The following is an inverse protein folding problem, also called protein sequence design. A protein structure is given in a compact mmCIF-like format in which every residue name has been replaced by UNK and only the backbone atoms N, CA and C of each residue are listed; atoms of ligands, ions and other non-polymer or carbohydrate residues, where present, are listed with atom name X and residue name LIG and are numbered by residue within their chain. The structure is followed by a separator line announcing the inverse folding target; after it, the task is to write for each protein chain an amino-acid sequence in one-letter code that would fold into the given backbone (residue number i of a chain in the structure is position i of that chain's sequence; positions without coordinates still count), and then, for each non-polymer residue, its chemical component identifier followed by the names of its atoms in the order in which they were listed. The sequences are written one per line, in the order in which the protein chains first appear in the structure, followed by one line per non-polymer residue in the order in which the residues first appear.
data_IF_610115941144
#
_entry.id   IF_610115941144
#
_cell.length_a   1.000
_cell.length_b   1.000
_cell.length_c   1.000
_cell.angle_alpha   90.00
_cell.angle_beta   90.00
_cell.angle_gamma   90.00
#
_symmetry.space_group_name_H-M   'P 1'
#
loop_
_entity.id
_entity.type
_entity.pdbx_description
1 polymer ?
#
# COMPACT_ATOMS: atom_id res chain seq x y z
N UNK A 1 6.78 -13.81 2.10
CA UNK A 1 5.77 -13.72 3.09
C UNK A 1 4.75 -13.17 2.00
N UNK A 2 3.75 -13.50 1.86
CA UNK A 2 2.51 -12.97 0.95
C UNK A 2 2.50 -11.39 1.26
N UNK A 3 2.27 -10.77 0.69
CA UNK A 3 1.73 -9.39 0.84
C UNK A 3 0.89 -8.57 -0.04
N UNK A 4 -0.56 -8.17 0.22
CA UNK A 4 -0.92 -7.23 -0.60
C UNK A 4 -0.93 -6.05 -0.65
N UNK A 5 -1.03 -5.39 -2.01
CA UNK A 5 -0.46 -4.14 -2.38
C UNK A 5 -2.05 -3.45 -2.57
N UNK A 6 -1.62 -2.66 -2.03
CA UNK A 6 -3.27 -1.10 -2.53
C UNK A 6 -2.50 -0.03 -2.70
N UNK A 7 -2.80 0.48 -4.10
CA UNK A 7 -2.84 1.87 -4.38
C UNK A 7 -4.00 3.06 -3.94
N UNK A 8 -4.17 3.86 -3.80
CA UNK A 8 -5.06 4.46 -3.89
C UNK A 8 -4.86 5.37 -5.11
N UNK A 9 -5.24 5.91 -6.48
CA UNK A 9 -5.25 6.27 -7.39
C UNK A 9 -6.25 7.73 -6.75
N UNK A 10 -5.40 8.81 -6.52
CA UNK A 10 -5.99 10.02 -6.06
C UNK A 10 -6.40 11.08 -7.41
N UNK A 11 -7.05 10.50 -8.34
CA UNK A 11 -7.13 11.65 -9.67
C UNK A 11 -6.67 12.06 -10.07
N UNK A 12 -5.47 11.76 -10.90
CA UNK A 12 -4.17 11.69 -11.47
C UNK A 12 -4.48 12.10 -12.63
N UNK A 13 -3.91 12.89 -13.44
CA UNK A 13 -4.06 13.19 -14.92
C UNK A 13 -3.15 13.61 -15.79
N UNK A 14 -1.91 12.61 -15.35
CA UNK A 14 -0.79 12.43 -15.79
C UNK A 14 -1.13 10.90 -16.16
N UNK A 15 0.43 10.18 -16.41
CA UNK A 15 0.35 9.35 -17.38
C UNK A 15 0.28 7.97 -15.60
N UNK A 16 -0.12 8.30 -14.54
CA UNK A 16 -0.24 7.80 -13.06
C UNK A 16 -0.94 6.37 -13.72
N UNK A 17 -2.40 6.34 -14.17
CA UNK A 17 -2.94 4.82 -14.58
C UNK A 17 -2.39 4.17 -15.53
N UNK A 18 -1.70 4.39 -16.44
CA UNK A 18 -1.18 3.74 -17.59
C UNK A 18 -0.09 3.25 -16.46
N UNK A 19 0.76 3.49 -15.60
CA UNK A 19 1.74 2.93 -15.39
C UNK A 19 1.01 1.94 -14.36
N UNK A 20 -0.28 2.12 -13.29
CA UNK A 20 -0.75 1.61 -12.46
C UNK A 20 -1.30 0.32 -13.27
N UNK A 21 -1.29 0.64 -14.50
CA UNK A 21 -2.35 -0.73 -15.19
C UNK A 21 -1.41 -1.85 -15.58
N UNK A 22 0.31 -1.38 -15.76
CA UNK A 22 1.24 -2.28 -16.35
C UNK A 22 1.74 -3.25 -15.35
N UNK A 23 0.74 -2.88 -14.15
CA UNK A 23 1.45 -4.06 -12.79
C UNK A 23 0.36 -5.49 -12.79
N UNK A 24 -0.69 -4.91 -13.56
CA UNK A 24 -1.68 -6.08 -13.48
C UNK A 24 -2.33 -6.49 -12.51
N UNK A 25 -2.48 -7.41 -12.14
CA UNK A 25 -2.66 -8.18 -10.99
C UNK A 25 -2.14 -8.43 -9.61
N UNK A 26 -0.71 -7.77 -9.59
CA UNK A 26 0.53 -8.14 -8.77
C UNK A 26 -0.16 -6.70 -7.75
N UNK A 27 -1.09 -5.66 -8.22
CA UNK A 27 -1.76 -4.62 -7.38
C UNK A 27 -3.03 -4.73 -7.38
N UNK A 28 -4.11 -4.09 -6.24
CA UNK A 28 -5.04 -3.53 -6.78
C UNK A 28 -5.05 -2.06 -6.53
N UNK A 29 -5.55 -1.32 -7.29
CA UNK A 29 -6.25 -0.06 -7.49
C UNK A 29 -6.82 0.00 -7.32
N UNK A 30 -7.41 1.64 -5.92
CA UNK A 30 -8.89 1.84 -5.41
C UNK A 30 -8.80 3.25 -6.04
N UNK A 31 -9.91 3.86 -6.75
CA UNK A 31 -10.02 4.67 -6.98
C UNK A 31 -10.33 5.89 -5.76
N UNK A 32 -9.43 6.84 -5.53
CA UNK A 32 -9.85 7.83 -3.95
C UNK A 32 -9.87 8.95 -4.85
N UNK A 33 -11.82 9.42 -5.06
CA UNK A 33 -11.92 10.83 -5.67
C UNK A 33 -11.47 11.31 -4.64
N UNK A 34 -11.36 11.45 -3.03
CA UNK A 34 -11.43 12.54 -2.17
C UNK A 34 -10.23 13.52 -2.35
N UNK A 35 -9.05 12.63 -3.53
CA UNK A 35 -7.46 13.26 -3.37
C UNK A 35 -6.66 13.37 -2.41
N UNK A 36 -6.91 13.60 -1.28
CA UNK A 36 -6.21 13.59 0.03
C UNK A 36 -5.70 12.27 0.48
N UNK A 37 -4.85 12.35 1.27
CA UNK A 37 -4.14 10.83 1.94
C UNK A 37 -5.22 10.82 3.29
N UNK A 38 -5.71 11.35 4.12
CA UNK A 38 -6.76 10.77 4.90
C UNK A 38 -7.75 10.07 4.64
N UNK A 39 -8.48 10.53 3.21
CA UNK A 39 -9.51 9.56 2.54
C UNK A 39 -8.75 8.24 1.88
N UNK A 40 -7.86 8.72 1.13
CA UNK A 40 -6.76 7.29 0.81
C UNK A 40 -6.99 6.23 1.94
N UNK A 41 -6.50 6.63 3.31
CA UNK A 41 -6.18 5.64 4.31
C UNK A 41 -7.32 5.10 4.54
N UNK A 42 -8.53 6.06 4.99
CA UNK A 42 -9.83 5.78 5.29
C UNK A 42 -10.64 4.48 4.38
N UNK A 43 -10.35 5.05 2.91
CA UNK A 43 -10.91 3.60 1.52
C UNK A 43 -10.23 2.89 1.96
N UNK A 44 -8.83 2.73 1.99
CA UNK A 44 -8.21 1.42 1.95
C UNK A 44 -8.12 0.60 3.18
N UNK A 45 -8.82 1.28 3.95
CA UNK A 45 -9.35 -0.17 5.64
C UNK A 45 -10.50 -0.63 4.77
N UNK A 46 -12.05 -0.09 4.25
CA UNK A 46 -12.65 -0.40 3.48
C UNK A 46 -12.19 -1.23 2.38
N UNK A 47 -10.85 -1.64 2.37
CA UNK A 47 -10.68 -2.70 0.71
C UNK A 47 -9.72 -3.46 1.38
N UNK A 48 -9.50 -3.70 2.60
CA UNK A 48 -7.94 -4.14 3.31
C UNK A 48 -9.09 -5.63 3.50
N UNK A 49 -7.99 -6.68 3.37
CA UNK A 49 -8.91 -8.69 3.59
C UNK A 49 -9.11 -8.42 5.42
N UNK A 50 -9.86 -8.95 5.62
CA UNK A 50 -10.37 -9.56 6.84
C UNK A 50 -8.71 -10.58 7.78
N UNK A 51 -8.36 -11.02 6.94
CA UNK A 51 -7.22 -11.93 7.65
C UNK A 51 -5.79 -11.32 7.83
N UNK A 52 -5.68 -9.57 7.72
CA UNK A 52 -4.43 -8.57 7.48
C UNK A 52 -4.65 -8.17 8.78
N UNK A 53 -3.65 -8.40 9.32
CA UNK A 53 -3.31 -7.96 10.93
C UNK A 53 -2.22 -6.97 10.89
N UNK A 54 -1.79 -6.21 10.11
CA UNK A 54 -0.52 -5.00 9.91
C UNK A 54 -0.58 -4.54 8.95
N UNK A 55 -0.58 -3.24 8.73
CA UNK A 55 -0.54 -2.37 7.58
C UNK A 55 0.97 -1.20 7.63
N UNK A 56 1.36 -1.26 6.00
CA UNK A 56 3.01 -0.54 6.02
C UNK A 56 2.37 0.64 4.83
N UNK A 57 2.26 2.11 4.98
CA UNK A 57 1.86 2.79 4.14
C UNK A 57 3.30 3.18 3.62
N UNK A 58 3.41 3.40 2.11
CA UNK A 58 4.36 3.84 1.91
C UNK A 58 3.67 5.07 0.70
N UNK A 59 4.63 6.19 0.92
CA UNK A 59 3.95 7.28 -0.23
C UNK A 59 4.36 7.06 -1.78
N UNK A 60 4.12 7.50 -2.58
CA UNK A 60 4.09 7.59 -3.94
C UNK A 60 5.57 8.31 -4.68
N UNK A 61 5.91 8.99 -3.72
CA UNK A 61 7.19 9.32 -4.21
C UNK A 61 8.66 9.12 -3.11
N UNK A 62 8.23 7.78 -2.57
CA UNK A 62 9.32 7.13 -1.59
C UNK A 62 10.15 6.05 -2.52
N UNK A 63 10.85 5.66 -2.15
CA UNK A 63 12.41 4.34 -2.51
C UNK A 63 12.75 3.43 -1.54
N UNK A 64 12.35 2.34 -1.58
CA UNK A 64 12.01 1.26 0.04
C UNK A 64 13.23 0.40 -1.07
N UNK A 65 14.12 -0.55 0.06
CA UNK A 65 15.42 -2.02 -0.67
C UNK A 65 14.32 -2.83 -0.43
N UNK A 66 14.88 -3.23 -1.32
CA UNK A 66 14.25 -4.93 -2.03
C UNK A 66 13.33 -5.67 -0.83
N UNK A 67 14.23 -5.81 0.38
CA UNK A 67 13.92 -6.55 1.63
C UNK A 67 13.45 -5.57 2.81
N UNK A 68 12.90 -4.42 2.28
CA UNK A 68 12.46 -3.41 3.31
C UNK A 68 11.24 -3.52 4.46
N UNK A 69 10.23 -4.35 3.59
CA UNK A 69 8.92 -4.95 4.20
C UNK A 69 9.18 -6.29 5.45
N UNK A 70 10.24 -6.95 4.98
CA UNK A 70 10.79 -7.95 5.49
C UNK A 70 11.50 -7.60 7.23
N UNK A 71 12.23 -7.10 6.95
CA UNK A 71 12.67 -6.25 8.09
C UNK A 71 11.94 -5.37 9.05
N UNK A 72 10.80 -4.59 8.09
CA UNK A 72 10.25 -4.04 9.03
C UNK A 72 9.31 -5.43 10.24
N UNK A 73 8.90 -5.99 9.75
CA UNK A 73 8.25 -6.97 10.26
C UNK A 73 9.34 -8.01 11.20
N UNK A 74 10.43 -8.30 10.74
CA UNK A 74 11.37 -8.96 11.61
C UNK A 74 11.64 -8.17 12.84
N UNK A 75 11.73 -6.65 12.75
CA UNK A 75 11.99 -5.56 13.58
C UNK A 75 10.57 -5.79 14.63
N UNK A 76 9.75 -6.07 13.86
CA UNK A 76 8.08 -5.52 15.18
C UNK A 76 8.32 -7.52 16.03
N UNK A 77 8.44 -8.98 15.16
CA UNK A 77 8.45 -9.88 15.62
C UNK A 77 9.23 -10.03 16.93
N UNK A 78 10.58 -9.02 16.95
CA UNK A 78 11.67 -9.14 17.67
C UNK A 78 11.46 -8.19 18.78
N UNK A 79 10.27 -7.05 19.01
CA UNK A 79 9.92 -6.10 19.81
C UNK A 79 8.98 -6.90 20.01
N UNK A 80 8.03 -7.80 20.31
CA UNK A 80 6.99 -8.60 20.65
C UNK A 80 7.18 -9.43 21.16
N UNK A 81 8.53 -10.02 21.12
CA UNK A 81 9.17 -11.13 21.83
C UNK A 81 9.81 -11.11 23.01
N UNK A 82 10.15 -9.36 23.64
CA UNK A 82 10.46 -9.13 24.54
C UNK A 82 10.39 -8.52 25.87
#
# INVERSE_FOLDING_TARGET
MPVEILVMEGGSTDSTKEILASFGDSIKVVDNPGKRVSNARNLALEHIGEDITHCLEIIGHSWIDEDHVEKRVTDLLDLESK
#
